data_IF_691847502123
#
_entry.id   IF_691847502123
#
_cell.length_a   1.000
_cell.length_b   1.000
_cell.length_c   1.000
_cell.angle_alpha   90.00
_cell.angle_beta   90.00
_cell.angle_gamma   90.00
#
_symmetry.space_group_name_H-M   'P 1'
#
loop_
_entity.id
_entity.type
_entity.pdbx_description
1 polymer ?
#
# COMPACT_ATOMS: atom_id res chain seq x y z
N UNK A 1 11.94 6.49 9.98
CA UNK A 1 10.46 7.39 9.15
C UNK A 1 9.09 6.81 9.80
N UNK A 2 8.28 8.12 9.74
CA UNK A 2 7.27 7.62 10.10
C UNK A 2 6.05 7.89 8.95
N UNK A 3 5.01 6.93 9.38
CA UNK A 3 3.82 6.78 7.91
C UNK A 3 2.51 7.35 8.67
N UNK A 4 2.52 8.58 7.75
CA UNK A 4 1.27 10.31 8.46
C UNK A 4 0.16 9.82 7.70
N UNK A 5 -0.40 8.90 6.58
CA UNK A 5 -1.48 8.73 6.07
C UNK A 5 -1.88 7.77 5.57
N UNK A 6 -2.92 7.51 4.61
CA UNK A 6 -3.68 5.95 4.64
C UNK A 6 -2.51 5.35 4.33
N UNK A 7 -3.42 3.91 4.13
CA UNK A 7 -2.46 2.45 3.69
C UNK A 7 -2.13 2.60 2.50
N UNK A 8 -2.74 3.22 1.66
CA UNK A 8 -1.82 3.25 -0.02
C UNK A 8 -0.53 4.27 -0.03
N UNK A 9 -0.88 5.33 0.63
CA UNK A 9 0.42 5.97 0.54
C UNK A 9 1.53 5.39 1.24
N UNK A 10 1.21 4.79 2.21
CA UNK A 10 2.44 4.11 2.79
C UNK A 10 3.15 2.77 2.04
N UNK A 11 2.44 2.09 1.45
CA UNK A 11 2.57 1.32 0.40
C UNK A 11 3.36 1.72 -0.88
N UNK A 12 2.82 2.78 -1.23
CA UNK A 12 3.21 3.38 -2.48
C UNK A 12 4.58 3.97 -2.05
N UNK A 13 4.74 4.98 -1.06
CA UNK A 13 6.19 5.46 -0.76
C UNK A 13 7.16 4.57 -1.05
N UNK A 14 6.72 3.56 0.34
CA UNK A 14 7.79 2.66 0.77
C UNK A 14 8.96 2.04 -0.20
N UNK A 15 8.39 2.43 -1.35
CA UNK A 15 9.95 2.35 -2.54
C UNK A 15 10.87 3.49 -2.33
N UNK A 16 10.90 4.23 -1.22
CA UNK A 16 12.04 5.00 -1.17
C UNK A 16 12.98 4.53 -0.35
N UNK A 17 12.54 3.56 0.28
CA UNK A 17 13.69 2.66 1.51
C UNK A 17 14.54 2.30 1.36
N UNK A 18 14.63 1.83 0.19
CA UNK A 18 16.14 1.07 0.02
C UNK A 18 16.68 2.33 -0.55
N UNK A 19 16.50 3.62 -0.62
CA UNK A 19 17.45 4.76 -1.55
C UNK A 19 18.07 5.14 -0.21
N UNK A 20 16.70 5.10 0.88
CA UNK A 20 17.51 5.85 2.19
C UNK A 20 18.76 5.16 2.46
N UNK A 21 18.66 3.69 2.37
CA UNK A 21 19.77 3.12 2.77
C UNK A 21 20.49 3.04 2.57
N UNK A 22 21.33 3.81 1.15
CA UNK A 22 22.60 3.66 0.43
C UNK A 22 22.97 5.06 1.08
N UNK A 23 22.23 5.78 1.97
CA UNK A 23 22.83 7.04 2.82
C UNK A 23 23.81 6.44 3.93
N UNK A 24 23.76 4.95 4.21
CA UNK A 24 24.70 4.30 5.40
C UNK A 24 23.90 4.94 6.44
N UNK A 25 22.43 4.92 6.60
CA UNK A 25 21.61 5.25 7.68
C UNK A 25 20.89 4.02 7.72
N UNK A 26 20.92 3.95 9.61
CA UNK A 26 19.79 3.13 9.97
C UNK A 26 18.36 3.38 9.66
N UNK A 27 17.45 2.73 9.60
CA UNK A 27 16.05 3.05 9.76
C UNK A 27 14.99 2.26 10.08
N UNK A 28 14.63 3.21 11.08
CA UNK A 28 13.34 2.87 12.01
C UNK A 28 12.35 3.42 11.44
N UNK A 29 11.40 2.10 11.04
CA UNK A 29 9.84 2.65 10.46
C UNK A 29 8.87 2.31 11.39
N UNK A 30 8.66 3.43 11.48
CA UNK A 30 7.17 3.27 11.96
C UNK A 30 5.84 3.22 11.26
N UNK A 31 4.65 2.32 11.36
CA UNK A 31 3.90 2.24 10.59
C UNK A 31 2.69 1.17 11.23
N UNK A 32 1.57 1.75 10.89
CA UNK A 32 0.47 1.28 11.50
C UNK A 32 0.54 -0.31 11.77
N UNK A 33 0.04 -1.56 12.82
CA UNK A 33 0.71 -2.45 12.89
C UNK A 33 -0.12 -3.44 12.00
N UNK A 34 -1.80 -3.08 11.10
CA UNK A 34 -2.59 -3.60 10.50
C UNK A 34 -1.79 -3.80 9.46
N UNK A 35 -0.76 -3.02 8.74
CA UNK A 35 0.40 -3.42 7.83
C UNK A 35 1.22 -3.67 7.88
N UNK A 36 2.09 -3.82 8.80
CA UNK A 36 3.55 -4.38 9.33
C UNK A 36 3.89 -5.26 8.42
N UNK A 37 3.27 -6.47 8.15
CA UNK A 37 3.13 -7.26 7.79
C UNK A 37 3.69 -7.56 6.07
N UNK A 38 3.16 -6.34 5.59
CA UNK A 38 3.98 -6.12 4.23
C UNK A 38 4.87 -5.60 4.12
N UNK A 39 5.71 -5.51 4.72
CA UNK A 39 7.17 -5.03 4.94
C UNK A 39 8.17 -5.63 5.41
N UNK A 40 7.44 -6.81 6.41
CA UNK A 40 8.87 -7.66 7.02
C UNK A 40 10.00 -8.04 6.14
N UNK A 41 10.02 -8.78 4.90
CA UNK A 41 10.83 -8.64 4.27
C UNK A 41 11.73 -7.56 3.45
N UNK A 42 11.68 -6.36 3.63
CA UNK A 42 12.22 -5.25 2.99
C UNK A 42 13.39 -5.36 3.95
N UNK A 43 14.56 -5.94 3.70
CA UNK A 43 15.83 -6.31 4.49
C UNK A 43 16.88 -4.65 4.62
N UNK A 44 16.01 -3.88 3.95
CA UNK A 44 16.47 -1.95 4.04
C UNK A 44 16.31 -1.51 5.59
N UNK A 45 14.81 -2.30 6.06
CA UNK A 45 14.33 -1.81 7.56
C UNK A 45 14.89 -2.30 8.44
N UNK A 46 15.74 -1.82 9.27
CA UNK A 46 16.53 -2.26 10.34
C UNK A 46 15.53 -2.34 11.74
N UNK A 47 14.78 -1.46 11.97
CA UNK A 47 13.38 -1.96 12.78
C UNK A 47 12.34 -1.37 12.48
N UNK A 48 11.12 -1.99 12.99
CA UNK A 48 9.54 -1.69 12.86
C UNK A 48 9.27 -1.40 14.04
N UNK A 49 8.50 -0.52 13.99
CA UNK A 49 7.63 0.05 15.10
C UNK A 49 6.32 0.15 14.87
N UNK A 50 5.04 0.65 15.88
CA UNK A 50 4.33 0.96 15.75
C UNK A 50 3.98 2.14 16.04
N UNK A 51 3.04 3.84 15.36
CA UNK A 51 2.91 4.50 15.90
C UNK A 51 2.87 4.94 17.34
N UNK A 52 2.24 4.16 18.00
CA UNK A 52 1.83 3.90 19.39
C UNK A 52 3.12 4.11 20.68
N UNK A 53 4.05 3.42 19.72
CA UNK A 53 5.16 3.24 20.42
C UNK A 53 6.34 4.42 20.25
N UNK A 54 6.74 4.73 21.89
CA UNK A 54 8.10 5.71 22.14
C UNK A 54 9.44 5.12 20.81
N UNK A 55 9.76 6.10 20.61
CA UNK A 55 11.27 6.23 20.07
C UNK A 55 12.02 6.82 20.22
N UNK A 56 13.19 7.11 21.17
CA UNK A 56 13.92 8.03 21.63
C UNK A 56 15.23 8.33 20.94
N UNK A 57 15.97 6.95 20.47
CA UNK A 57 17.10 6.80 19.88
C UNK A 57 17.42 7.03 18.52
N UNK A 58 16.95 8.21 18.04
CA UNK A 58 17.05 8.52 16.73
C UNK A 58 17.49 10.32 16.42
N UNK A 59 18.37 9.83 14.87
CA UNK A 59 18.46 11.19 14.80
C UNK A 59 17.82 12.72 14.34
N UNK A 60 17.21 11.64 12.96
CA UNK A 60 16.16 12.55 12.60
C UNK A 60 15.16 11.83 12.32
N UNK A 61 13.72 12.48 11.92
CA UNK A 61 12.23 11.80 11.69
C UNK A 61 12.25 12.46 10.10
N UNK A 62 11.72 11.34 9.48
CA UNK A 62 10.85 12.41 7.92
C UNK A 62 9.62 11.26 8.15
N UNK A 63 8.22 12.41 7.18
CA UNK A 63 7.65 12.18 7.33
C UNK A 63 7.73 11.31 5.45
N UNK A 64 6.73 9.57 5.31
CA UNK A 64 7.22 9.00 4.26
C UNK A 64 7.14 9.55 2.60
N UNK A 65 6.46 10.51 3.05
CA UNK A 65 5.85 11.11 1.63
C UNK A 65 6.77 12.48 1.30
N UNK A 66 7.76 13.22 2.28
CA UNK A 66 8.39 13.76 2.10
C UNK A 66 9.61 13.30 1.52
N UNK A 67 10.16 12.06 1.11
CA UNK A 67 11.20 11.37 0.96
C UNK A 67 11.33 11.83 -1.06
N UNK A 68 10.35 12.08 -1.55
CA UNK A 68 10.87 11.90 -2.86
C UNK A 68 11.25 13.82 -3.24
N UNK A 69 10.57 14.50 -2.19
CA UNK A 69 11.13 16.00 -2.15
C UNK A 69 12.27 15.95 -1.39
N UNK A 70 12.68 15.74 -0.84
CA UNK A 70 14.25 15.36 0.21
C UNK A 70 14.89 14.62 -0.82
N UNK A 71 14.89 13.61 -1.46
CA UNK A 71 15.73 12.57 -2.04
C UNK A 71 16.19 13.59 -3.77
N UNK A 72 17.50 13.68 -3.86
CA UNK A 72 17.80 14.75 -4.99
C UNK A 72 17.93 14.00 -6.35
N UNK A 73 17.82 14.40 -7.11
CA UNK A 73 17.56 13.90 -8.83
C UNK A 73 18.37 12.54 -8.98
N UNK A 74 19.68 12.82 -8.13
CA UNK A 74 20.80 12.39 -8.38
C UNK A 74 20.41 10.03 -7.83
N UNK A 75 19.95 10.56 -6.38
CA UNK A 75 19.19 9.49 -5.79
C UNK A 75 17.92 8.90 -6.89
N UNK A 76 17.33 9.65 -7.47
CA UNK A 76 15.98 8.94 -8.02
C UNK A 76 16.52 8.82 -9.43
N UNK A 77 17.43 8.60 -10.12
CA UNK A 77 17.80 8.21 -11.30
C UNK A 77 17.76 6.35 -11.24
N UNK A 78 16.54 6.72 -11.99
CA UNK A 78 15.72 4.90 -12.15
C UNK A 78 14.56 5.30 -10.75
N UNK A 79 13.39 5.02 -11.75
CA UNK A 79 12.14 5.31 -11.11
C UNK A 79 12.76 3.82 -9.99
N UNK A 80 11.91 4.35 -8.36
CA UNK A 80 12.60 3.20 -7.40
C UNK A 80 11.31 2.21 -8.02
N UNK A 81 12.33 0.77 -8.19
CA UNK A 81 11.37 -0.43 -8.56
C UNK A 81 9.91 -0.40 -7.52
N UNK A 82 8.70 -0.94 -7.68
CA UNK A 82 7.87 -1.16 -6.84
C UNK A 82 8.63 -2.05 -5.41
N UNK A 83 8.16 -1.70 -4.40
CA UNK A 83 8.64 -2.41 -3.61
C UNK A 83 8.12 -3.92 -3.12
N UNK A 84 8.96 -4.95 -3.05
CA UNK A 84 8.86 -6.46 -3.69
C UNK A 84 8.03 -6.91 -1.68
N UNK A 85 6.69 -6.95 -2.11
CA UNK A 85 6.07 -6.97 -1.13
C UNK A 85 5.65 -8.79 -1.82
N UNK A 86 5.80 -9.26 -0.31
CA UNK A 86 5.79 -11.13 -0.67
C UNK A 86 4.76 -11.36 -0.48
N UNK A 87 4.19 -12.06 -1.14
CA UNK A 87 2.71 -12.58 -0.75
C UNK A 87 2.97 -13.93 -0.33
N UNK A 88 2.31 -13.83 1.18
CA UNK A 88 2.26 -15.74 1.57
C UNK A 88 1.54 -16.80 0.85
N UNK A 89 2.37 -17.58 0.31
CA UNK A 89 2.20 -18.64 -0.39
C UNK A 89 0.86 -19.52 -0.28
N UNK A 90 0.43 -19.61 0.92
CA UNK A 90 -0.89 -20.57 1.86
C UNK A 90 -1.96 -19.42 0.88
N UNK A 91 -1.49 -18.22 1.43
CA UNK A 91 -2.79 -16.98 0.99
C UNK A 91 -2.85 -16.65 -0.26
N UNK A 92 -2.00 -17.11 -1.19
CA UNK A 92 -1.85 -17.16 -2.74
C UNK A 92 -2.68 -18.07 -3.37
N UNK A 93 -2.27 -19.28 -2.34
CA UNK A 93 -3.07 -21.15 -2.84
C UNK A 93 -4.74 -20.64 -2.63
N UNK A 94 -5.05 -19.99 -1.75
CA UNK A 94 -6.70 -19.89 -1.27
C UNK A 94 -7.15 -18.97 -1.43
N UNK A 95 -6.82 -17.61 -2.57
CA UNK A 95 -7.29 -16.87 -3.80
C UNK A 95 -7.38 -17.80 -4.54
N UNK A 96 -6.25 -18.50 -5.42
CA UNK A 96 -6.27 -19.32 -6.78
C UNK A 96 -8.20 -19.64 -6.57
N UNK A 97 -7.76 -20.62 -5.40
CA UNK A 97 -9.09 -21.40 -5.31
C UNK A 97 -10.50 -20.84 -5.36
N UNK A 98 -10.24 -20.00 -4.71
CA UNK A 98 -11.76 -18.67 -4.18
C UNK A 98 -11.91 -17.99 -6.06
N UNK A 99 -10.80 -17.69 -6.08
CA UNK A 99 -11.07 -17.05 -7.94
C UNK A 99 -11.64 -17.85 -9.20
N UNK A 100 -11.62 -19.07 -8.56
CA UNK A 100 -11.72 -20.30 -9.59
C UNK A 100 -10.66 -20.27 -10.80
N UNK A 101 -10.50 -21.03 -11.52
CA UNK A 101 -9.60 -21.27 -13.03
C UNK A 101 -10.96 -20.99 -14.12
N UNK A 102 -10.84 -19.74 -14.55
CA UNK A 102 -11.98 -19.24 -15.58
C UNK A 102 -10.93 -18.72 -16.59
N UNK A 103 -10.88 -18.89 -17.93
CA UNK A 103 -10.53 -17.92 -19.31
C UNK A 103 -10.78 -16.25 -19.33
N UNK A 104 -11.24 -15.75 -18.10
CA UNK A 104 -12.00 -14.35 -18.19
C UNK A 104 -11.12 -13.56 -17.11
N UNK A 105 -10.76 -12.32 -17.56
CA UNK A 105 -9.82 -11.25 -17.46
C UNK A 105 -10.71 -11.05 -15.97
N UNK A 106 -10.14 -11.42 -14.93
CA UNK A 106 -10.25 -10.95 -13.55
C UNK A 106 -9.92 -9.27 -13.31
N UNK A 107 -11.17 -8.81 -13.00
CA UNK A 107 -10.87 -6.94 -12.61
C UNK A 107 -11.55 -6.82 -11.13
N UNK A 108 -10.66 -6.73 -10.34
CA UNK A 108 -10.86 -5.96 -9.39
C UNK A 108 -11.56 -4.32 -9.01
N UNK A 109 -12.58 -4.54 -8.17
CA UNK A 109 -13.01 -2.91 -8.10
C UNK A 109 -13.63 -2.54 -6.62
N UNK A 110 -12.80 -0.99 -6.14
CA UNK A 110 -12.88 -0.67 -5.06
C UNK A 110 -13.74 1.14 -5.24
N UNK A 111 -14.67 0.73 -4.45
CA UNK A 111 -15.36 2.32 -5.49
C UNK A 111 -15.19 3.06 -4.51
N UNK A 112 -14.98 3.12 -2.76
CA UNK A 112 -15.39 3.88 -1.76
C UNK A 112 -13.76 3.87 -1.01
N UNK A 113 -13.53 4.72 -0.21
CA UNK A 113 -12.72 4.94 0.30
C UNK A 113 -12.85 4.80 1.92
N UNK A 114 -12.38 5.50 2.97
CA UNK A 114 -12.63 5.68 4.15
C UNK A 114 -13.89 6.86 4.32
N UNK A 115 -14.85 6.15 5.04
CA UNK A 115 -16.01 7.09 4.82
C UNK A 115 -16.00 8.07 6.03
N UNK A 116 -14.81 7.67 7.04
CA UNK A 116 -14.51 9.23 8.11
C UNK A 116 -13.76 9.68 7.68
N UNK A 117 -13.15 10.28 6.52
CA UNK A 117 -12.56 10.99 5.54
C UNK A 117 -13.55 11.97 5.38
N UNK A 118 -13.47 12.94 5.76
CA UNK A 118 -14.53 14.24 5.44
C UNK A 118 -14.44 14.85 3.72
N UNK A 119 -13.45 14.47 3.10
CA UNK A 119 -13.07 14.49 1.65
C UNK A 119 -13.67 12.79 0.83
N UNK A 120 -13.80 12.29 1.73
CA UNK A 120 -14.63 11.09 0.81
C UNK A 120 -15.67 11.34 -0.03
N UNK A 121 -16.36 11.62 -0.21
CA UNK A 121 -17.15 12.15 -1.37
C UNK A 121 -16.44 12.77 -2.93
N UNK A 122 -15.23 13.29 -2.77
CA UNK A 122 -14.69 13.08 -3.64
C UNK A 122 -13.39 12.20 -4.22
N UNK A 123 -13.47 10.97 -3.22
CA UNK A 123 -12.57 9.71 -3.69
C UNK A 123 -13.35 8.63 -3.98
N UNK A 124 -15.07 8.76 -4.24
CA UNK A 124 -15.68 7.66 -3.73
C UNK A 124 -16.97 7.58 -5.09
N UNK A 125 -17.70 6.65 -5.68
CA UNK A 125 -17.83 6.56 -6.72
C UNK A 125 -19.27 6.14 -6.40
N UNK A 126 -20.22 6.09 -6.69
CA UNK A 126 -21.39 5.18 -6.59
C UNK A 126 -21.52 3.83 -7.44
N UNK A 127 -21.33 2.65 -7.04
CA UNK A 127 -21.28 1.69 -7.44
C UNK A 127 -22.11 1.27 -8.85
N UNK A 128 -23.42 1.72 -8.57
CA UNK A 128 -24.22 1.99 -10.01
C UNK A 128 -23.80 2.48 -11.31
N UNK A 129 -22.62 3.62 -11.26
CA UNK A 129 -22.15 3.48 -12.42
C UNK A 129 -21.05 2.95 -13.01
N UNK A 130 -21.10 1.63 -12.31
CA UNK A 130 -20.06 0.52 -13.13
C UNK A 130 -20.89 -0.19 -13.56
N UNK A 131 -22.13 -0.08 -13.91
CA UNK A 131 -23.02 -0.75 -14.67
C UNK A 131 -22.39 -1.21 -16.28
N UNK A 132 -22.15 -0.19 -17.23
CA UNK A 132 -21.57 -0.73 -18.36
C UNK A 132 -20.22 -1.33 -18.43
N UNK A 133 -19.04 -0.95 -17.60
CA UNK A 133 -18.06 -1.46 -17.29
C UNK A 133 -18.46 -3.18 -16.45
N UNK A 134 -18.98 -3.34 -16.12
CA UNK A 134 -19.80 -4.76 -15.15
C UNK A 134 -20.04 -5.58 -16.25
N UNK A 135 -21.05 -5.16 -17.54
CA UNK A 135 -21.10 -5.41 -18.23
C UNK A 135 -20.29 -6.24 -19.81
N UNK A 136 -19.06 -5.56 -19.33
CA UNK A 136 -17.99 -5.92 -20.22
C UNK A 136 -18.22 -7.84 -20.62
N UNK A 137 -18.40 -8.64 -21.85
CA UNK A 137 -18.01 -9.79 -22.04
C UNK A 137 -16.65 -10.12 -21.33
N UNK A 138 -16.47 -11.52 -21.46
CA UNK A 138 -14.99 -12.43 -21.10
C UNK A 138 -14.40 -11.59 -19.86
N UNK A 139 -15.08 -10.52 -18.89
CA UNK A 139 -14.54 -10.34 -17.90
C UNK A 139 -15.13 -11.00 -16.87
N UNK A 140 -14.50 -10.87 -15.52
CA UNK A 140 -14.84 -11.14 -14.03
C UNK A 140 -14.92 -10.06 -13.43
N UNK A 141 -15.55 -9.76 -12.34
CA UNK A 141 -15.89 -8.16 -11.50
C UNK A 141 -15.90 -9.05 -10.26
N UNK A 142 -14.53 -8.89 -9.06
CA UNK A 142 -14.15 -8.99 -8.30
C UNK A 142 -14.32 -7.80 -6.88
N UNK A 143 -15.06 -7.50 -6.20
CA UNK A 143 -15.41 -7.13 -4.85
C UNK A 143 -14.47 -6.81 -4.61
N UNK A 144 -13.05 -6.03 -4.22
CA UNK A 144 -11.91 -5.46 -3.11
C UNK A 144 -12.47 -4.73 -2.26
N UNK A 145 -13.78 -4.15 -2.13
CA UNK A 145 -14.38 -3.41 -1.24
C UNK A 145 -14.43 -3.53 0.43
N UNK A 146 -14.13 -3.12 1.55
CA UNK A 146 -14.05 -3.69 2.26
C UNK A 146 -15.00 -2.40 3.28
N UNK A 147 -15.27 -2.81 4.86
CA UNK A 147 -15.72 -2.23 5.04
C UNK A 147 -17.43 -2.11 4.71
N UNK A 148 -18.44 -1.06 5.19
CA UNK A 148 -19.95 -0.92 5.06
C UNK A 148 -20.23 -0.48 3.37
N UNK A 149 -19.37 -0.29 2.78
CA UNK A 149 -19.69 -0.21 0.93
C UNK A 149 -19.61 -1.27 0.80
N UNK A 150 -19.31 -2.73 1.56
CA UNK A 150 -19.61 -3.88 0.57
C UNK A 150 -20.82 -4.35 0.56
N UNK A 151 -21.73 -3.90 0.91
CA UNK A 151 -23.45 -4.37 1.29
C UNK A 151 -24.01 -3.60 0.03
#
# INVERSE_FOLDING_TARGET
MCAETGYGNIVQFARYIPILKQLNCEIIFSCPSEIQHLFENISEIDEMISPEQDCEDFFCWVPIMDLPGILTPDFLQGCPLPVDIKINDNKLQEWEVLLGIDEKIKIGLCWQGNPNNPRDHLNSINLSLFKDIISIPNTSFISLQKGAARK
#
